data_IF_927202649984
#
_entry.id   IF_927202649984
#
_cell.length_a   1.000
_cell.length_b   1.000
_cell.length_c   1.000
_cell.angle_alpha   90.00
_cell.angle_beta   90.00
_cell.angle_gamma   90.00
#
_symmetry.space_group_name_H-M   'P 1'
#
loop_
_entity.id
_entity.type
_entity.pdbx_description
1 polymer ?
#
# COMPACT_ATOMS: atom_id res chain seq x y z
N UNK A 1 -6.16 22.45 -52.84
CA UNK A 1 -7.89 22.42 -52.63
C UNK A 1 -8.79 22.64 -51.35
N UNK A 2 -8.61 23.85 -50.74
CA UNK A 2 -9.40 24.65 -51.24
C UNK A 2 -10.69 24.58 -51.51
N UNK A 3 -11.51 24.49 -50.62
CA UNK A 3 -12.97 25.27 -50.30
C UNK A 3 -13.70 24.82 -49.05
N UNK A 4 -13.73 26.27 -48.66
CA UNK A 4 -14.69 26.83 -47.60
C UNK A 4 -15.93 26.79 -47.60
N UNK A 5 -16.95 27.16 -46.81
CA UNK A 5 -18.27 27.57 -46.71
C UNK A 5 -19.44 27.05 -47.01
N UNK A 6 -20.27 26.95 -46.30
CA UNK A 6 -21.44 27.68 -46.15
C UNK A 6 -22.07 27.10 -44.86
N UNK A 7 -22.77 28.43 -44.07
CA UNK A 7 -23.69 29.56 -44.07
C UNK A 7 -25.01 29.30 -43.19
N UNK A 8 -25.88 29.63 -42.76
CA UNK A 8 -26.36 29.79 -41.43
C UNK A 8 -28.12 29.91 -41.04
N UNK A 9 -28.73 30.28 -40.36
CA UNK A 9 -29.48 31.28 -39.88
C UNK A 9 -30.90 30.45 -40.05
N UNK A 10 -31.75 30.41 -39.35
CA UNK A 10 -33.29 30.79 -38.85
C UNK A 10 -34.07 30.43 -38.36
N UNK A 11 -34.48 31.17 -36.86
CA UNK A 11 -35.17 32.04 -36.61
C UNK A 11 -36.86 32.54 -36.86
N UNK A 12 -37.40 32.64 -35.87
CA UNK A 12 -38.84 33.01 -36.02
C UNK A 12 -39.62 32.28 -34.11
N UNK A 13 -39.63 33.11 -33.97
CA UNK A 13 -40.34 34.82 -33.51
C UNK A 13 -42.36 34.19 -34.00
N UNK A 14 -43.46 34.27 -33.30
CA UNK A 14 -43.88 34.48 -32.06
C UNK A 14 -45.44 34.72 -32.41
N UNK A 15 -46.47 34.43 -31.80
CA UNK A 15 -47.65 34.96 -31.54
C UNK A 15 -48.26 34.78 -30.23
N UNK A 16 -49.00 36.12 -29.80
CA UNK A 16 -49.56 35.48 -28.44
C UNK A 16 -51.07 35.10 -28.85
N UNK A 17 -52.19 35.30 -27.57
CA UNK A 17 -53.52 35.22 -27.37
C UNK A 17 -53.74 35.88 -25.98
N UNK A 18 -53.73 36.72 -25.94
CA UNK A 18 -54.34 36.97 -24.00
C UNK A 18 -55.74 36.58 -24.41
N UNK A 19 -56.28 35.86 -22.76
CA UNK A 19 -57.62 36.54 -22.20
C UNK A 19 -58.00 35.58 -21.03
N UNK A 20 -58.16 37.15 -19.62
CA UNK A 20 -58.77 37.48 -18.81
C UNK A 20 -59.39 36.10 -18.41
N UNK A 21 -58.89 36.06 -16.36
CA UNK A 21 -59.58 36.24 -15.53
C UNK A 21 -60.02 35.38 -14.28
N UNK A 22 -59.80 35.29 -13.22
CA UNK A 22 -59.96 34.49 -12.45
C UNK A 22 -59.60 34.84 -11.19
N UNK A 23 -60.32 35.09 -10.16
CA UNK A 23 -59.58 35.07 -8.62
C UNK A 23 -59.91 34.02 -7.97
N UNK A 24 -58.69 33.57 -7.29
CA UNK A 24 -58.96 33.21 -5.53
C UNK A 24 -57.59 32.36 -5.15
N UNK A 25 -57.01 32.37 -3.90
CA UNK A 25 -56.19 32.08 -3.22
C UNK A 25 -54.98 31.87 -3.67
N UNK A 26 -54.33 33.01 -3.31
CA UNK A 26 -52.85 32.84 -2.53
C UNK A 26 -52.20 32.03 -1.59
N UNK A 27 -51.97 30.75 -2.22
CA UNK A 27 -51.27 29.78 -1.15
C UNK A 27 -50.33 30.20 -0.66
N UNK A 28 -50.51 30.32 0.74
CA UNK A 28 -49.64 30.82 1.49
C UNK A 28 -47.93 29.94 1.14
N UNK A 29 -47.04 30.94 1.24
CA UNK A 29 -45.61 30.36 1.26
C UNK A 29 -45.20 28.91 2.37
N UNK A 30 -45.39 27.82 1.68
CA UNK A 30 -45.26 26.72 2.97
C UNK A 30 -43.47 27.34 3.20
N UNK A 31 -43.50 27.66 3.87
CA UNK A 31 -42.12 27.92 4.64
C UNK A 31 -41.66 26.40 5.35
N UNK A 32 -41.06 25.74 4.04
CA UNK A 32 -39.81 24.84 4.69
C UNK A 32 -38.79 25.37 5.65
N UNK A 33 -38.70 25.17 7.03
CA UNK A 33 -38.06 25.05 7.87
C UNK A 33 -36.89 24.54 7.34
N UNK A 34 -35.40 25.58 6.98
CA UNK A 34 -34.23 24.90 6.86
C UNK A 34 -33.53 24.11 7.79
N UNK A 35 -34.27 23.19 8.17
CA UNK A 35 -33.79 21.45 8.83
C UNK A 35 -32.88 21.66 8.12
N UNK A 36 -31.73 21.27 8.37
CA UNK A 36 -30.61 20.68 7.60
C UNK A 36 -30.77 19.24 7.27
N UNK A 37 -31.00 19.46 5.68
CA UNK A 37 -31.56 17.70 5.54
C UNK A 37 -29.91 17.14 5.35
N UNK A 38 -29.92 16.33 6.99
CA UNK A 38 -28.27 15.03 6.93
C UNK A 38 -28.60 14.09 5.73
N UNK A 39 -28.11 14.55 5.04
CA UNK A 39 -27.19 13.32 4.20
C UNK A 39 -26.70 12.76 4.72
N UNK A 40 -26.80 11.12 5.21
CA UNK A 40 -26.11 10.10 5.72
C UNK A 40 -25.36 9.31 4.55
N UNK A 41 -23.96 9.60 4.40
CA UNK A 41 -23.51 8.75 3.41
C UNK A 41 -22.66 7.57 3.71
N UNK A 42 -22.75 6.79 3.45
CA UNK A 42 -22.22 5.64 4.18
C UNK A 42 -21.12 4.52 3.14
N UNK A 43 -19.97 5.21 2.98
CA UNK A 43 -19.36 4.31 2.12
C UNK A 43 -18.70 3.38 2.69
N UNK A 44 -18.57 1.95 2.39
CA UNK A 44 -18.44 0.92 2.33
C UNK A 44 -17.29 0.59 2.06
N UNK A 45 -16.30 0.63 2.80
CA UNK A 45 -14.96 0.35 2.46
C UNK A 45 -14.53 -0.90 2.59
N UNK A 46 -14.90 -2.15 2.11
CA UNK A 46 -14.80 -3.09 1.36
C UNK A 46 -13.52 -3.91 2.22
N UNK A 47 -12.36 -2.86 1.94
CA UNK A 47 -11.19 -3.82 2.67
C UNK A 47 -9.77 -2.14 3.19
N UNK A 48 -9.77 -2.37 3.96
CA UNK A 48 -8.82 -1.25 4.62
C UNK A 48 -7.63 -2.11 5.73
N UNK A 49 -6.48 -1.22 5.71
CA UNK A 49 -5.30 -2.10 5.84
C UNK A 49 -4.16 -0.73 6.08
N UNK A 50 -3.84 -0.87 7.06
CA UNK A 50 -2.64 0.00 7.99
C UNK A 50 -1.79 -1.05 8.14
N UNK A 51 -0.37 -0.62 7.42
CA UNK A 51 0.88 -1.27 7.94
C UNK A 51 2.22 -0.51 7.95
N UNK A 52 2.90 -0.85 8.73
CA UNK A 52 4.26 -0.18 9.18
C UNK A 52 5.35 -1.56 8.78
N UNK A 53 6.36 -1.53 8.25
CA UNK A 53 7.11 -2.12 7.42
C UNK A 53 9.01 -0.94 7.63
N UNK A 54 10.00 -1.57 7.56
CA UNK A 54 11.46 -0.90 7.21
C UNK A 54 10.99 -1.36 6.08
N UNK A 55 11.65 0.32 5.50
CA UNK A 55 12.28 0.17 4.22
C UNK A 55 13.49 0.07 3.26
N UNK A 56 14.33 -0.40 4.63
CA UNK A 56 16.07 -1.11 4.72
C UNK A 56 16.15 -1.65 5.61
N UNK A 57 17.25 -2.67 6.02
CA UNK A 57 18.26 -3.52 6.47
C UNK A 57 19.62 -2.91 6.30
N UNK A 58 19.80 -2.58 7.55
CA UNK A 58 21.27 -2.33 8.04
C UNK A 58 22.25 -3.91 7.98
N UNK A 59 23.12 -3.30 7.63
CA UNK A 59 24.35 -4.80 8.56
C UNK A 59 25.69 -3.90 8.58
N UNK A 60 26.15 -4.33 9.83
CA UNK A 60 27.60 -3.57 10.65
C UNK A 60 28.43 -5.14 10.62
N UNK A 61 29.42 -5.01 9.62
CA UNK A 61 30.16 -6.36 9.02
C UNK A 61 31.56 -5.86 9.91
N UNK A 62 32.00 -6.57 10.58
CA UNK A 62 33.28 -6.28 11.44
C UNK A 62 34.16 -6.98 11.30
N UNK A 63 33.10 -9.35 10.42
CA UNK A 63 34.45 -9.68 9.78
C UNK A 63 33.07 -10.35 8.65
N UNK A 64 34.25 -9.87 7.81
CA UNK A 64 33.62 -10.56 6.45
C UNK A 64 33.91 -12.28 6.27
N UNK A 65 34.35 -13.15 7.00
CA UNK A 65 34.52 -14.61 7.33
C UNK A 65 33.14 -14.99 8.02
N UNK A 66 32.71 -14.13 8.79
CA UNK A 66 31.51 -15.04 9.23
C UNK A 66 30.33 -14.33 8.65
N UNK A 67 29.07 -14.88 9.24
CA UNK A 67 27.41 -14.26 8.98
C UNK A 67 27.51 -12.72 9.57
N UNK A 68 27.17 -12.33 9.45
CA UNK A 68 26.27 -10.82 9.98
C UNK A 68 24.85 -10.75 10.46
N UNK A 69 23.99 -10.82 11.47
CA UNK A 69 22.98 -10.68 11.89
C UNK A 69 22.78 -8.67 11.67
N UNK A 70 21.68 -8.47 10.83
CA UNK A 70 21.23 -7.29 11.16
C UNK A 70 21.05 -6.19 11.99
N UNK A 71 21.26 -5.35 11.96
CA UNK A 71 21.39 -4.05 13.21
C UNK A 71 20.19 -4.24 14.27
N UNK A 72 19.20 -4.60 13.43
CA UNK A 72 18.26 -4.36 14.03
C UNK A 72 17.37 -5.38 13.78
N UNK A 73 16.28 -6.02 14.59
CA UNK A 73 15.10 -7.03 13.72
C UNK A 73 14.37 -6.31 13.33
N UNK A 74 13.46 -6.55 11.80
CA UNK A 74 12.48 -6.04 11.46
C UNK A 74 11.20 -5.92 12.21
N UNK A 75 10.41 -5.30 12.35
CA UNK A 75 8.86 -4.72 12.91
C UNK A 75 8.01 -4.81 11.52
N UNK A 76 7.22 -5.86 11.44
CA UNK A 76 5.84 -5.97 10.17
C UNK A 76 4.89 -5.46 11.03
N UNK A 77 3.89 -4.40 11.51
CA UNK A 77 2.95 -4.09 12.01
C UNK A 77 1.63 -3.58 11.32
N UNK A 78 0.73 -4.54 11.32
CA UNK A 78 -0.54 -4.38 10.59
C UNK A 78 -1.72 -3.83 12.03
N UNK A 79 -1.73 -2.58 12.01
CA UNK A 79 -2.36 -1.75 13.47
C UNK A 79 -4.00 -1.76 13.07
N UNK A 80 -4.36 -1.86 11.47
CA UNK A 80 -5.75 -1.90 11.22
C UNK A 80 -5.96 -2.65 10.63
N UNK A 81 -6.77 -3.88 10.27
CA UNK A 81 -7.15 -4.45 8.98
C UNK A 81 -8.32 -4.83 8.84
N UNK A 82 -9.27 -4.63 7.77
CA UNK A 82 -10.51 -5.10 7.92
C UNK A 82 -10.52 -5.58 6.07
N UNK A 83 -10.92 -6.99 6.53
CA UNK A 83 -10.81 -8.11 5.47
C UNK A 83 -12.25 -8.76 5.16
N UNK A 84 -12.75 -9.25 4.11
CA UNK A 84 -13.80 -9.86 3.88
C UNK A 84 -13.61 -11.22 4.94
N UNK A 85 -14.77 -12.38 5.40
CA UNK A 85 -14.87 -13.53 6.02
C UNK A 85 -14.00 -14.12 5.02
N UNK A 86 -13.67 -15.46 5.83
CA UNK A 86 -12.15 -16.27 5.53
C UNK A 86 -10.74 -15.49 4.75
N UNK A 87 -10.45 -14.18 4.79
CA UNK A 87 -9.46 -13.38 4.46
C UNK A 87 -8.59 -13.70 5.32
N UNK A 88 -7.07 -13.65 4.84
CA UNK A 88 -5.97 -13.60 5.28
C UNK A 88 -5.26 -12.79 4.78
N UNK A 89 -3.72 -12.07 5.27
CA UNK A 89 -3.03 -11.00 4.51
C UNK A 89 -1.59 -11.98 4.38
N UNK A 90 -0.86 -12.16 3.30
CA UNK A 90 0.32 -12.40 2.81
C UNK A 90 1.49 -11.35 2.64
N UNK A 91 2.38 -11.26 3.55
CA UNK A 91 3.37 -10.36 3.56
C UNK A 91 4.45 -10.52 2.56
N UNK A 92 5.18 -10.43 1.26
CA UNK A 92 6.13 -10.95 0.89
C UNK A 92 7.15 -9.68 1.26
N UNK A 93 8.21 -9.84 0.99
CA UNK A 93 9.24 -8.91 0.38
C UNK A 93 9.97 -9.28 -0.82
N UNK A 94 10.74 -7.88 -1.19
CA UNK A 94 11.81 -7.94 -2.59
C UNK A 94 12.93 -7.00 -2.27
N UNK A 95 13.89 -7.68 -2.75
CA UNK A 95 15.03 -6.49 -3.14
C UNK A 95 14.66 -5.54 -3.86
N UNK A 96 14.83 -4.06 -3.92
CA UNK A 96 15.15 -3.11 -5.03
C UNK A 96 15.59 -3.45 -6.24
N UNK A 97 17.32 -3.88 -5.05
CA UNK A 97 18.49 -4.11 -6.49
C UNK A 97 19.02 -5.79 -6.16
N UNK A 98 19.80 -6.35 -7.45
CA UNK A 98 20.19 -7.70 -7.29
C UNK A 98 21.21 -7.29 -6.17
N UNK A 99 22.56 -6.04 -5.91
CA UNK A 99 23.38 -6.09 -5.11
C UNK A 99 23.38 -5.46 -4.33
N UNK A 100 24.25 -5.01 -2.81
CA UNK A 100 24.00 -3.59 -2.00
C UNK A 100 24.95 -2.70 -2.52
N UNK A 101 24.92 -1.41 -1.62
CA UNK A 101 25.95 -0.35 -1.85
C UNK A 101 26.79 -0.67 -0.60
N UNK A 102 27.83 -1.03 -0.79
CA UNK A 102 28.91 -1.28 0.33
C UNK A 102 28.79 0.21 0.72
N UNK A 103 30.33 0.08 1.73
CA UNK A 103 30.95 1.66 2.62
C UNK A 103 31.54 2.89 1.14
N UNK A 104 32.07 1.91 -0.01
CA UNK A 104 32.51 2.63 -0.81
C UNK A 104 31.99 3.04 -1.91
N UNK A 105 30.31 2.84 -1.86
CA UNK A 105 29.63 2.70 -3.08
C UNK A 105 29.69 2.00 -3.92
N UNK A 106 30.61 0.96 -3.64
CA UNK A 106 30.93 -0.31 -4.07
C UNK A 106 29.54 -1.16 -4.35
N UNK A 107 29.40 -2.20 -5.32
CA UNK A 107 28.39 -3.46 -5.59
C UNK A 107 29.44 -4.71 -3.48
N UNK A 108 28.49 -4.66 -3.04
CA UNK A 108 29.15 -5.51 -2.13
C UNK A 108 28.72 -7.01 -2.25
N UNK A 109 27.34 -7.16 -1.16
CA UNK A 109 26.75 -8.96 -1.32
C UNK A 109 26.03 -8.74 -2.40
N UNK A 110 25.19 -9.62 -2.78
CA UNK A 110 24.43 -10.02 -3.94
C UNK A 110 22.90 -10.35 -2.51
N UNK A 111 21.80 -9.86 -2.94
CA UNK A 111 20.15 -9.96 -2.35
C UNK A 111 19.99 -11.35 -1.88
N UNK A 112 20.65 -12.53 -2.96
CA UNK A 112 20.51 -13.34 -2.43
C UNK A 112 21.75 -13.94 -1.51
N UNK A 113 22.31 -13.32 -0.69
CA UNK A 113 22.97 -13.59 0.51
C UNK A 113 22.38 -13.24 1.53
N UNK A 114 21.13 -12.23 1.64
CA UNK A 114 20.34 -12.56 2.83
C UNK A 114 19.42 -13.78 3.08
N UNK A 115 19.30 -13.75 4.23
CA UNK A 115 18.42 -14.90 4.82
C UNK A 115 17.85 -14.29 6.43
N UNK A 116 16.60 -15.08 6.39
CA UNK A 116 15.77 -14.97 7.67
C UNK A 116 15.09 -16.05 7.91
N UNK A 117 15.41 -16.18 9.55
CA UNK A 117 14.31 -17.37 10.01
C UNK A 117 12.86 -16.71 9.80
N UNK A 118 11.79 -17.93 10.39
CA UNK A 118 10.80 -17.90 10.92
C UNK A 118 10.24 -17.08 11.69
N UNK A 119 9.74 -15.86 11.87
CA UNK A 119 9.01 -15.21 13.13
C UNK A 119 8.11 -15.34 13.34
N UNK A 120 8.39 -15.35 14.66
CA UNK A 120 7.10 -15.43 15.54
C UNK A 120 6.31 -14.29 16.06
N UNK A 121 5.31 -14.14 16.09
CA UNK A 121 4.43 -12.95 16.03
C UNK A 121 2.96 -13.09 16.78
N UNK A 122 2.11 -11.61 17.04
CA UNK A 122 0.62 -11.97 17.48
C UNK A 122 -0.09 -11.95 16.10
N UNK A 123 -0.93 -13.05 16.11
CA UNK A 123 -1.88 -13.18 14.92
C UNK A 123 -0.81 -13.82 13.39
N UNK A 124 0.57 -14.01 13.44
CA UNK A 124 1.32 -13.60 12.32
C UNK A 124 1.78 -15.31 12.48
N UNK A 125 2.21 -15.80 11.35
CA UNK A 125 2.71 -17.13 11.14
C UNK A 125 4.15 -16.54 10.42
N UNK A 126 5.70 -16.69 10.51
CA UNK A 126 6.36 -16.28 9.82
C UNK A 126 6.58 -17.62 9.05
N UNK A 127 7.55 -17.41 7.39
CA UNK A 127 8.18 -18.13 6.91
C UNK A 127 9.56 -18.16 6.84
N UNK A 128 10.76 -18.80 6.94
CA UNK A 128 11.69 -18.44 6.83
C UNK A 128 11.88 -18.54 5.06
N UNK A 129 12.84 -17.62 4.55
CA UNK A 129 13.63 -17.71 3.39
C UNK A 129 14.77 -16.97 3.16
N UNK A 130 15.09 -16.42 2.00
CA UNK A 130 16.21 -15.96 1.68
C UNK A 130 16.05 -14.65 0.16
N UNK A 131 16.51 -13.78 0.66
CA UNK A 131 15.90 -12.32 -0.25
C UNK A 131 16.49 -12.88 -1.73
N UNK A 132 15.75 -12.19 -2.85
CA UNK A 132 15.92 -12.18 -4.63
C UNK A 132 15.61 -10.60 -4.87
N UNK A 133 15.99 -10.41 -5.28
CA UNK A 133 15.44 -9.40 -6.66
C UNK A 133 14.86 -9.55 -7.65
N UNK A 134 13.55 -9.00 -8.11
CA UNK A 134 12.67 -8.82 -8.72
C UNK A 134 11.56 -9.72 -8.88
N UNK A 135 11.97 -10.97 -7.41
CA UNK A 135 10.56 -11.80 -7.64
C UNK A 135 10.71 -11.78 -5.62
N UNK A 136 8.97 -11.26 -5.21
CA UNK A 136 8.73 -11.17 -3.88
C UNK A 136 8.71 -13.19 -3.27
N UNK A 137 9.06 -12.87 -1.80
CA UNK A 137 9.23 -13.98 -1.25
C UNK A 137 8.17 -13.52 -0.29
N UNK A 138 7.51 -14.62 0.94
CA UNK A 138 6.68 -14.57 1.77
C UNK A 138 7.48 -14.49 2.82
N UNK A 139 7.35 -13.61 3.68
CA UNK A 139 7.99 -13.37 5.27
C UNK A 139 7.28 -14.05 6.31
N UNK A 140 6.11 -13.79 6.13
CA UNK A 140 4.60 -14.81 6.96
C UNK A 140 3.12 -13.98 6.59
N UNK A 141 2.32 -14.43 6.72
CA UNK A 141 1.05 -14.81 7.00
C UNK A 141 0.32 -13.94 8.44
N UNK A 142 -1.20 -12.71 8.61
CA UNK A 142 -1.36 -12.89 9.07
C UNK A 142 -2.78 -14.11 9.57
N UNK A 143 -3.10 -14.25 10.83
CA UNK A 143 -4.39 -15.37 10.92
C UNK A 143 -5.24 -14.98 10.55
N UNK A 144 -5.99 -15.84 9.35
CA UNK A 144 -7.83 -15.62 9.59
C UNK A 144 -8.45 -15.11 9.99
N UNK A 145 -9.14 -13.67 9.72
CA UNK A 145 -10.28 -13.04 10.11
C UNK A 145 -9.16 -12.12 10.74
N UNK A 146 -8.17 -12.30 11.78
CA UNK A 146 -7.08 -10.94 11.98
C UNK A 146 -7.71 -9.64 11.99
N UNK A 147 -7.86 -8.31 12.86
CA UNK A 147 -7.85 -7.62 12.75
C UNK A 147 -6.71 -6.60 13.08
N UNK A 148 -6.22 -7.49 13.62
CA UNK A 148 -4.26 -7.06 13.90
C UNK A 148 -3.20 -8.04 13.64
N UNK A 149 -2.38 -8.30 13.21
CA UNK A 149 -1.00 -9.04 13.17
C UNK A 149 0.48 -7.94 13.23
N UNK A 150 1.29 -8.56 14.02
CA UNK A 150 2.75 -8.41 14.09
C UNK A 150 3.89 -8.92 14.12
N UNK A 151 4.99 -8.64 14.19
CA UNK A 151 6.03 -9.09 14.36
C UNK A 151 7.36 -8.37 14.35
N UNK A 152 7.72 -8.50 15.35
CA UNK A 152 9.04 -7.44 15.97
C UNK A 152 10.22 -8.53 15.62
N UNK A 153 10.21 -9.47 15.58
CA UNK A 153 11.29 -10.70 15.47
C UNK A 153 11.78 -11.13 14.07
N UNK A 154 11.38 -10.32 12.92
CA UNK A 154 12.29 -10.66 11.73
C UNK A 154 13.60 -10.59 11.36
N UNK A 155 14.55 -11.22 12.16
CA UNK A 155 15.79 -11.01 12.17
C UNK A 155 16.64 -11.17 10.56
N UNK A 156 17.12 -10.36 9.98
CA UNK A 156 17.87 -10.79 8.82
C UNK A 156 19.04 -11.24 9.18
N UNK A 157 20.05 -12.51 8.67
CA UNK A 157 21.02 -12.57 8.44
C UNK A 157 22.14 -12.30 7.29
N UNK A 158 22.86 -12.07 6.87
CA UNK A 158 24.04 -11.70 5.97
C UNK A 158 24.80 -12.66 5.34
N UNK A 159 25.20 -13.23 4.76
CA UNK A 159 26.10 -14.40 4.30
C UNK A 159 27.58 -13.59 4.54
N UNK A 160 28.58 -14.75 4.96
CA UNK A 160 29.87 -14.19 5.24
C UNK A 160 30.32 -14.37 3.73
N UNK A 161 31.16 -13.57 3.29
CA UNK A 161 31.65 -13.18 1.94
C UNK A 161 33.20 -12.41 2.08
N UNK A 162 34.45 -13.24 1.82
CA UNK A 162 35.34 -13.18 2.12
C UNK A 162 35.95 -11.95 1.24
N UNK A 163 35.28 -11.71 -0.28
CA UNK A 163 35.60 -11.26 -1.58
C UNK A 163 35.30 -9.66 -1.14
N UNK A 164 34.12 -9.28 -0.02
CA UNK A 164 34.05 -7.85 0.17
C UNK A 164 34.34 -7.11 1.42
N UNK A 165 34.74 -5.79 1.41
CA UNK A 165 35.06 -5.07 2.57
C UNK A 165 33.70 -5.34 3.95
N UNK A 166 34.79 -5.09 4.86
CA UNK A 166 33.40 -4.75 6.69
C UNK A 166 33.22 -3.39 6.23
N UNK A 167 32.57 -3.14 7.16
CA UNK A 167 31.76 -1.67 7.44
C UNK A 167 30.41 -1.93 7.34
N UNK A 168 29.72 -0.99 7.01
CA UNK A 168 28.16 -0.93 6.94
C UNK A 168 27.86 -0.84 5.35
N UNK A 169 26.79 -1.68 5.43
CA UNK A 169 26.30 -2.20 4.15
C UNK A 169 24.47 -1.91 4.32
N UNK A 170 23.51 -0.98 3.52
CA UNK A 170 22.51 -1.44 3.66
C UNK A 170 21.46 -2.03 2.21
N UNK A 171 20.87 -2.57 2.42
CA UNK A 171 19.89 -3.04 1.49
C UNK A 171 18.67 -2.22 1.75
N UNK A 172 17.72 -1.60 0.70
CA UNK A 172 16.92 -1.08 0.10
C UNK A 172 15.78 -2.41 -0.41
N UNK A 173 14.60 -2.67 0.64
CA UNK A 173 13.41 -3.27 0.26
C UNK A 173 11.93 -2.94 -0.27
N UNK A 174 11.55 -3.58 -1.07
CA UNK A 174 9.32 -3.38 -0.85
C UNK A 174 9.16 -4.37 -0.33
N UNK A 175 7.94 -4.16 0.18
CA UNK A 175 6.92 -5.18 0.97
C UNK A 175 6.21 -4.98 -0.48
N UNK A 176 5.61 -6.52 -0.43
CA UNK A 176 3.75 -6.47 -0.80
C UNK A 176 3.10 -7.24 -0.50
N UNK A 177 1.99 -7.01 -0.21
CA UNK A 177 0.72 -7.17 0.79
C UNK A 177 -0.54 -7.48 -0.38
N UNK A 178 -0.93 -8.69 0.20
CA UNK A 178 -2.13 -9.53 -0.69
C UNK A 178 -2.96 -10.17 -0.09
N UNK A 179 -4.19 -9.97 0.11
CA UNK A 179 -5.18 -10.51 0.37
C UNK A 179 -5.19 -12.41 -0.15
N UNK A 180 -5.59 -12.96 1.04
CA UNK A 180 -5.81 -14.44 0.42
C UNK A 180 -6.89 -14.53 0.91
N UNK A 181 -8.27 -15.52 0.11
CA UNK A 181 -8.98 -16.01 0.58
C UNK A 181 -9.04 -18.08 0.39
#
# INVERSE_FOLDING_TARGET
>A
MISSHNLPTAAALAAALLWCGGALADPLPVVHPAGSLGTVFNAHVAQQITVEVPDTIAFDVVDVSADTQATAPATVAVSAMALAPGGSLAISIVADAAQFTGPDGAPSWDAGDVSWVAATGTNFTGAAGTLAAGTPRETGRCAVGANVCTTTDLVFSLKANAAVRAGDHTLSARWKFEVLF
#
